data_IF_495985774227
#
_entry.id   IF_495985774227
#
_cell.length_a   1.000
_cell.length_b   1.000
_cell.length_c   1.000
_cell.angle_alpha   90.00
_cell.angle_beta   90.00
_cell.angle_gamma   90.00
#
_symmetry.space_group_name_H-M   'P 1'
#
loop_
_entity.id
_entity.type
_entity.pdbx_description
1 polymer ?
#
# COMPACT_ATOMS: atom_id res chain seq x y z
N UNK A 1 -3.97 4.29 -21.63
CA UNK A 1 -3.64 5.51 -20.51
C UNK A 1 -2.66 4.44 -19.52
N UNK A 2 -1.26 5.09 -19.55
CA UNK A 2 -0.45 4.60 -18.17
C UNK A 2 -0.90 4.40 -17.25
N UNK A 3 -0.41 3.19 -16.25
CA UNK A 3 -0.91 3.40 -14.66
C UNK A 3 -0.42 4.25 -13.86
N UNK A 4 0.81 4.88 -14.38
CA UNK A 4 1.53 6.07 -14.36
C UNK A 4 0.28 7.24 -14.42
N UNK A 5 -0.13 7.47 -15.18
CA UNK A 5 -0.99 8.48 -15.83
C UNK A 5 -2.21 8.42 -14.90
N UNK A 6 -2.78 7.57 -14.77
CA UNK A 6 -4.06 7.10 -13.74
C UNK A 6 -3.59 7.57 -12.38
N UNK A 7 -2.09 7.61 -11.98
CA UNK A 7 -2.26 7.46 -10.93
C UNK A 7 -2.08 9.13 -10.33
N UNK A 8 -1.21 9.36 -11.48
CA UNK A 8 -1.53 10.63 -11.73
C UNK A 8 -2.88 11.49 -11.39
N UNK A 9 -3.57 11.24 -12.24
CA UNK A 9 -5.03 11.79 -12.09
C UNK A 9 -5.96 11.98 -11.54
N UNK A 10 -5.32 10.89 -10.52
CA UNK A 10 -6.28 10.79 -9.07
C UNK A 10 -5.54 11.66 -8.15
N UNK A 11 -4.68 11.79 -8.13
CA UNK A 11 -3.90 12.78 -7.08
C UNK A 11 -3.77 13.56 -7.62
N UNK A 12 -4.29 14.82 -8.50
CA UNK A 12 -4.38 16.26 -9.01
C UNK A 12 -5.56 17.05 -8.73
N UNK A 13 -6.83 16.34 -7.72
CA UNK A 13 -7.75 17.12 -7.70
C UNK A 13 -7.42 17.52 -6.43
N UNK A 14 -8.64 18.69 -6.06
CA UNK A 14 -8.81 19.45 -4.71
C UNK A 14 -8.22 18.54 -3.40
N UNK A 15 -7.57 18.93 -2.46
CA UNK A 15 -7.18 18.18 -1.55
C UNK A 15 -7.76 18.64 -0.25
N UNK A 16 -7.74 18.12 0.84
CA UNK A 16 -8.31 18.39 1.85
C UNK A 16 -6.63 18.17 2.67
N UNK A 17 -5.96 19.71 2.88
CA UNK A 17 -4.94 19.63 3.73
C UNK A 17 -4.49 19.47 5.10
N UNK A 18 -3.81 18.15 5.28
CA UNK A 18 -3.90 17.66 6.72
C UNK A 18 -2.67 18.67 7.11
N UNK A 19 -2.78 19.06 8.39
CA UNK A 19 -1.42 20.04 8.97
C UNK A 19 -1.14 19.06 10.16
N UNK A 20 0.22 19.46 10.24
CA UNK A 20 0.86 18.48 11.10
C UNK A 20 0.06 18.86 13.28
N UNK A 21 -1.03 19.98 13.37
CA UNK A 21 -2.03 19.37 14.37
C UNK A 21 -2.68 18.79 13.77
N UNK A 22 -3.38 17.87 12.78
CA UNK A 22 -4.66 17.33 12.49
C UNK A 22 -4.43 15.93 13.27
N UNK A 23 -5.32 15.41 14.11
CA UNK A 23 -5.29 14.12 14.38
C UNK A 23 -4.98 13.14 13.80
N UNK A 24 -5.46 13.32 12.55
CA UNK A 24 -5.30 12.59 11.11
C UNK A 24 -3.83 12.31 10.68
N UNK A 25 -2.97 13.43 10.44
CA UNK A 25 -1.72 13.46 10.91
C UNK A 25 -0.96 12.34 11.67
N UNK A 26 -0.90 12.61 12.84
CA UNK A 26 -0.42 12.25 14.20
C UNK A 26 -0.99 10.82 14.66
N UNK A 27 -2.44 10.21 13.66
CA UNK A 27 -2.64 9.10 13.36
C UNK A 27 -1.93 8.55 12.71
N UNK A 28 -1.40 8.69 11.16
CA UNK A 28 -0.66 8.25 10.30
C UNK A 28 0.74 8.32 10.73
N UNK A 29 1.04 9.38 10.97
CA UNK A 29 2.59 9.78 11.54
C UNK A 29 3.60 9.38 12.76
N UNK A 30 4.68 8.65 12.55
CA UNK A 30 4.83 8.61 14.24
C UNK A 30 6.37 9.43 13.73
N UNK A 31 6.78 10.16 15.13
CA UNK A 31 8.70 10.09 14.90
C UNK A 31 9.40 9.04 14.92
N UNK A 32 10.50 8.81 14.34
CA UNK A 32 11.25 7.38 14.18
C UNK A 32 11.86 7.08 15.43
N UNK A 33 11.54 8.20 16.86
CA UNK A 33 11.88 7.47 17.91
C UNK A 33 10.66 7.10 18.57
N UNK A 34 9.43 6.98 18.18
CA UNK A 34 8.60 6.60 18.71
C UNK A 34 7.99 5.25 18.64
N UNK A 35 8.79 4.13 18.95
CA UNK A 35 8.36 2.97 19.67
C UNK A 35 7.20 2.49 19.97
N UNK A 36 6.33 1.98 19.29
CA UNK A 36 5.34 1.45 19.97
C UNK A 36 3.28 2.01 20.04
N UNK A 37 2.65 1.64 19.31
CA UNK A 37 1.48 1.11 18.98
C UNK A 37 1.46 0.25 18.72
N UNK A 38 1.61 -1.36 18.49
CA UNK A 38 0.93 -2.36 17.56
C UNK A 38 -0.34 -2.82 17.69
N UNK A 39 -1.11 -1.70 18.12
CA UNK A 39 -2.57 -2.17 18.07
C UNK A 39 -3.11 -1.42 17.02
N UNK A 40 -2.50 -0.51 15.93
CA UNK A 40 -3.40 -0.17 14.80
C UNK A 40 -3.61 -1.13 13.93
N UNK A 41 -4.97 -1.26 13.99
CA UNK A 41 -5.15 -2.46 13.06
C UNK A 41 -5.54 -2.64 11.78
N UNK A 42 -5.45 -1.15 11.42
CA UNK A 42 -6.41 -0.50 9.84
C UNK A 42 -5.79 0.87 10.16
N UNK A 43 -5.94 0.95 8.62
CA UNK A 43 -6.30 2.78 8.37
C UNK A 43 -7.68 2.77 8.28
N UNK A 44 -8.30 4.13 8.78
CA UNK A 44 -10.18 3.66 9.10
C UNK A 44 -10.70 3.75 7.71
N UNK A 45 -9.61 3.76 6.90
CA UNK A 45 -10.68 4.58 5.69
C UNK A 45 -11.26 3.11 4.48
N UNK A 46 -11.61 2.06 5.32
CA UNK A 46 -11.96 0.36 4.09
C UNK A 46 -12.87 -0.52 4.83
N UNK A 47 -13.49 0.04 5.45
CA UNK A 47 -14.03 -1.23 6.64
C UNK A 47 -15.28 -1.90 5.66
N UNK A 48 -15.96 -1.59 4.42
CA UNK A 48 -16.82 -1.73 3.97
C UNK A 48 -16.54 -2.21 2.13
N UNK A 49 -15.16 -2.20 2.01
CA UNK A 49 -14.87 -2.18 0.95
C UNK A 49 -14.05 -3.90 0.69
N UNK A 50 -14.25 -4.68 0.19
CA UNK A 50 -13.54 -5.62 0.00
C UNK A 50 -12.23 -5.64 -0.80
N UNK A 51 -12.06 -4.94 -1.44
CA UNK A 51 -10.76 -4.47 -2.75
C UNK A 51 -11.21 -2.91 -2.53
N UNK A 52 -10.10 -2.10 -2.54
CA UNK A 52 -9.70 -0.51 -2.48
C UNK A 52 -8.17 -0.69 -3.04
N UNK A 53 -8.24 0.85 -3.68
CA UNK A 53 -6.71 1.32 -3.94
C UNK A 53 -6.74 2.31 -3.12
N UNK A 54 -5.30 2.64 -2.44
CA UNK A 54 -4.68 3.53 -1.89
C UNK A 54 -3.26 3.77 -2.93
N UNK A 55 -3.56 5.85 -3.62
CA UNK A 55 -2.37 6.19 -4.63
C UNK A 55 -1.78 6.39 -3.78
N UNK A 56 -0.49 6.63 -3.72
CA UNK A 56 0.50 7.73 -2.45
C UNK A 56 1.41 8.23 -3.43
N UNK A 57 1.39 9.10 -3.67
CA UNK A 57 2.34 9.74 -4.19
C UNK A 57 2.96 11.21 -3.42
N UNK A 58 4.31 11.06 -3.32
CA UNK A 58 5.73 11.92 -2.74
C UNK A 58 6.09 12.97 -4.04
N UNK A 59 5.82 14.10 -3.82
CA UNK A 59 6.36 15.30 -4.56
C UNK A 59 7.64 15.76 -4.11
N UNK A 60 8.83 16.95 -4.90
CA UNK A 60 9.88 17.02 -4.30
C UNK A 60 9.77 17.62 -3.68
N UNK A 61 8.40 18.68 -3.14
CA UNK A 61 7.64 19.78 -1.95
C UNK A 61 7.70 18.70 -0.81
N UNK A 62 8.41 17.61 -0.85
CA UNK A 62 8.06 16.93 0.57
C UNK A 62 6.59 16.80 1.29
N UNK A 63 5.68 16.54 0.12
CA UNK A 63 4.63 16.60 0.75
C UNK A 63 4.06 14.68 0.14
N UNK A 64 3.33 14.16 0.74
CA UNK A 64 2.87 12.90 0.66
C UNK A 64 1.22 13.30 -0.14
N UNK A 65 0.97 12.99 -1.18
CA UNK A 65 -1.02 13.11 -1.75
C UNK A 65 -1.03 11.65 -1.46
N UNK A 66 -2.20 11.75 -0.86
CA UNK A 66 -2.88 10.48 -1.01
C UNK A 66 -4.40 9.97 -1.22
N UNK A 67 -4.55 9.69 -2.10
CA UNK A 67 -5.96 9.28 -2.65
C UNK A 67 -6.53 7.62 -2.43
N UNK A 68 -7.82 8.00 -2.10
CA UNK A 68 -8.17 6.35 -1.71
C UNK A 68 -9.56 6.12 -2.69
N UNK A 69 -9.53 4.84 -3.39
CA UNK A 69 -10.50 4.34 -4.37
C UNK A 69 -10.68 3.05 -4.16
N UNK A 70 -12.26 2.60 -4.00
CA UNK A 70 -13.94 3.72 -4.32
C UNK A 70 -13.51 4.21 -2.55
N UNK A 71 -13.81 5.94 -2.45
CA UNK A 71 -14.39 6.44 -1.48
C UNK A 71 -15.74 7.23 -1.41
N UNK A 72 -16.25 6.95 -0.70
CA UNK A 72 -17.56 7.90 -0.72
C UNK A 72 -17.74 8.55 0.95
N UNK A 73 -17.82 9.84 1.48
CA UNK A 73 -17.04 10.92 0.39
C UNK A 73 -15.99 10.46 -0.10
N UNK A 74 -15.60 11.40 -1.21
CA UNK A 74 -13.71 11.01 -2.24
C UNK A 74 -12.89 11.43 -0.73
N UNK A 75 -12.23 10.53 -0.21
CA UNK A 75 -11.04 10.55 0.34
C UNK A 75 -9.88 10.85 -0.29
N UNK A 76 -8.96 12.56 -0.36
CA UNK A 76 -7.74 12.91 -0.68
C UNK A 76 -7.16 13.50 0.25
N UNK A 77 -5.86 13.79 0.18
CA UNK A 77 -5.26 14.05 1.36
C UNK A 77 -4.22 14.77 0.90
N UNK A 78 -3.62 15.75 1.58
CA UNK A 78 -1.79 16.40 1.31
C UNK A 78 -1.70 16.41 2.70
N UNK A 79 -0.35 15.65 2.97
CA UNK A 79 0.42 15.45 4.43
C UNK A 79 1.70 15.77 4.04
N UNK A 80 2.28 16.56 5.15
CA UNK A 80 3.90 16.92 5.18
C UNK A 80 4.22 15.71 5.51
N UNK A 81 5.61 15.41 4.47
CA UNK A 81 6.09 14.12 4.68
C UNK A 81 7.71 14.46 4.35
N UNK A 82 8.22 15.49 5.43
CA UNK A 82 9.67 15.83 5.20
C UNK A 82 10.71 14.37 5.39
N UNK A 83 12.09 14.35 5.15
CA UNK A 83 12.32 13.36 5.16
C UNK A 83 13.26 12.97 6.88
N UNK A 84 13.55 11.54 7.02
CA UNK A 84 13.42 10.90 8.24
C UNK A 84 11.60 10.64 9.10
N UNK A 85 10.76 11.14 8.09
CA UNK A 85 9.39 10.44 8.68
C UNK A 85 8.99 9.10 8.12
N UNK A 86 8.45 8.73 8.83
CA UNK A 86 7.70 7.32 8.34
C UNK A 86 6.46 7.31 9.27
N UNK A 87 5.41 6.07 8.74
CA UNK A 87 4.00 5.93 9.57
C UNK A 87 4.46 5.20 10.26
N UNK A 88 3.21 5.26 11.02
CA UNK A 88 3.25 4.20 12.29
C UNK A 88 3.48 3.12 11.88
N UNK A 89 4.23 2.61 13.23
CA UNK A 89 4.49 0.76 13.19
C UNK A 89 2.95 0.20 13.08
N UNK A 90 2.78 -0.78 11.88
CA UNK A 90 1.34 -1.07 12.00
C UNK A 90 1.28 -2.37 11.76
N UNK A 91 -0.11 -2.92 11.86
CA UNK A 91 -0.45 -4.07 10.80
C UNK A 91 -2.16 -3.72 10.14
N UNK A 92 -2.38 -4.62 9.16
CA UNK A 92 -3.62 -3.90 8.70
C UNK A 92 -5.25 -5.43 8.57
N UNK A 93 -5.64 -5.64 8.76
CA UNK A 93 -6.85 -6.72 8.75
C UNK A 93 -7.23 -7.43 7.29
N UNK A 94 -6.59 -6.70 6.15
CA UNK A 94 -6.65 -7.34 4.97
C UNK A 94 -5.58 -7.57 4.43
N UNK A 95 -4.96 -7.99 3.34
CA UNK A 95 -3.61 -8.03 2.86
C UNK A 95 -3.78 -6.61 2.00
N UNK A 96 -1.88 -6.81 2.14
CA UNK A 96 -1.78 -5.72 1.41
C UNK A 96 -1.11 -5.68 -0.21
N UNK A 97 -0.92 -5.13 -1.02
CA UNK A 97 -0.39 -5.34 -2.24
C UNK A 97 0.37 -4.02 -2.19
N UNK A 98 1.31 -3.66 -2.22
CA UNK A 98 2.33 -2.76 -2.71
C UNK A 98 3.39 -2.72 -4.20
N UNK A 99 2.62 -1.85 -5.25
CA UNK A 99 3.49 -1.60 -6.45
C UNK A 99 3.94 -0.43 -6.74
N UNK A 100 5.39 -0.55 -6.74
CA UNK A 100 6.04 0.85 -6.87
C UNK A 100 5.68 1.41 -8.36
N UNK A 101 4.51 2.19 -8.54
CA UNK A 101 4.90 2.99 -9.83
C UNK A 101 5.67 3.49 -10.19
N UNK A 102 6.60 4.10 -9.56
CA UNK A 102 7.55 5.24 -10.31
C UNK A 102 8.30 5.94 -8.83
N UNK A 103 10.06 5.76 -8.65
CA UNK A 103 11.14 6.07 -7.88
C UNK A 103 11.30 4.70 -6.78
N UNK A 104 11.24 5.14 -5.71
CA UNK A 104 12.14 4.20 -4.71
C UNK A 104 11.08 4.43 -3.52
N UNK A 105 10.72 3.07 -2.58
CA UNK A 105 9.95 2.70 -1.33
C UNK A 105 10.41 1.90 -0.27
N UNK A 106 10.50 2.54 0.85
CA UNK A 106 11.47 1.93 1.69
C UNK A 106 10.21 1.31 2.65
N UNK A 107 10.06 -0.16 3.17
CA UNK A 107 9.08 -0.65 4.14
C UNK A 107 10.13 -1.36 5.11
N UNK A 108 9.85 -1.11 6.83
CA UNK A 108 10.50 -1.45 7.80
C UNK A 108 9.50 -3.19 8.06
N UNK A 109 10.45 -4.26 7.52
CA UNK A 109 8.92 -4.94 7.62
C UNK A 109 10.05 -5.96 8.45
N UNK A 110 9.19 -6.64 9.53
CA UNK A 110 9.91 -7.85 10.97
C UNK A 110 11.67 -7.35 11.45
N UNK A 111 11.82 -5.51 11.56
CA UNK A 111 12.63 -5.26 11.92
C UNK A 111 13.31 -4.87 10.95
N UNK A 112 13.52 -5.57 9.42
CA UNK A 112 14.63 -5.17 8.66
C UNK A 112 14.03 -4.01 7.79
N UNK A 113 14.98 -3.03 7.41
CA UNK A 113 14.38 -2.40 6.22
C UNK A 113 14.82 -2.75 4.81
N UNK A 114 13.71 -3.01 3.85
CA UNK A 114 13.83 -3.50 1.96
C UNK A 114 13.28 -2.09 1.13
N UNK A 115 13.99 -2.39 0.45
CA UNK A 115 14.06 -0.95 -0.63
C UNK A 115 13.29 -1.96 -1.86
N UNK A 116 12.12 -1.28 -2.27
CA UNK A 116 10.98 -1.98 -3.47
C UNK A 116 11.64 -0.45 -4.37
N UNK A 117 11.92 -1.08 -5.47
CA UNK A 117 11.69 -0.07 -7.03
C UNK A 117 10.92 -0.12 -7.88
N UNK A 118 10.92 0.66 -9.13
CA UNK A 118 10.34 0.88 -10.03
C UNK A 118 9.79 -0.23 -10.69
N UNK A 119 8.95 -0.64 -10.68
CA UNK A 119 7.93 -1.75 -11.20
C UNK A 119 8.37 -3.48 -10.66
N UNK A 120 8.65 -2.95 -8.95
CA UNK A 120 8.11 -4.00 -8.07
C UNK A 120 7.18 -4.17 -7.24
N UNK A 121 7.00 -4.88 -6.62
CA UNK A 121 5.41 -5.22 -6.04
C UNK A 121 6.54 -6.06 -4.95
N UNK A 122 5.37 -5.82 -3.42
CA UNK A 122 5.21 -6.29 -2.36
C UNK A 122 3.66 -6.66 -2.09
N UNK A 123 3.69 -7.99 -1.48
CA UNK A 123 2.52 -8.79 -0.77
C UNK A 123 2.89 -8.45 0.71
N UNK A 124 1.73 -8.28 1.11
CA UNK A 124 2.36 -8.21 3.04
C UNK A 124 1.10 -8.91 3.66
N UNK A 125 1.26 -9.50 4.51
CA UNK A 125 0.30 -10.11 5.17
C UNK A 125 -0.55 -9.41 6.15
N UNK A 126 -1.88 -9.40 6.21
CA UNK A 126 -2.23 -8.84 7.49
C UNK A 126 -1.59 -8.57 9.09
N UNK A 127 -1.05 -9.81 9.46
CA UNK A 127 -0.66 -9.95 10.63
C UNK A 127 0.93 -9.34 10.63
N UNK A 128 1.33 -9.02 9.31
CA UNK A 128 2.97 -8.35 9.39
C UNK A 128 3.23 -7.05 10.09
N UNK A 129 3.63 -6.73 11.20
CA UNK A 129 4.38 -5.65 11.66
C UNK A 129 5.32 -4.72 10.68
N UNK A 130 4.81 -3.69 10.42
CA UNK A 130 5.77 -3.49 9.40
C UNK A 130 5.00 -1.68 8.76
N UNK A 131 6.61 -0.87 8.55
CA UNK A 131 6.05 0.71 8.71
C UNK A 131 7.06 1.14 7.59
N UNK A 132 5.89 1.99 6.37
CA UNK A 132 6.54 2.84 5.50
C UNK A 132 7.13 3.93 6.24
N UNK A 133 8.47 3.81 4.63
CA UNK A 133 9.56 4.92 4.99
C UNK A 133 9.54 5.42 3.24
N UNK A 134 9.04 6.83 3.27
CA UNK A 134 8.84 7.78 2.50
C UNK A 134 10.35 8.55 2.01
N UNK A 135 11.45 7.83 2.23
CA UNK A 135 12.72 8.86 2.52
C UNK A 135 13.37 8.94 1.04
N UNK A 136 12.79 8.71 -0.02
CA UNK A 136 13.16 9.32 -1.24
C UNK A 136 12.37 9.79 -2.28
N UNK A 137 12.63 10.95 -2.89
CA UNK A 137 11.71 11.89 -3.91
C UNK A 137 12.15 12.05 -4.61
N UNK A 138 11.38 11.90 -5.94
CA UNK A 138 9.92 11.97 -6.21
C UNK A 138 9.43 10.39 -6.19
N UNK A 139 8.55 9.76 -5.23
CA UNK A 139 7.65 8.09 -5.87
C UNK A 139 6.52 7.71 -5.47
N UNK A 140 5.90 7.18 -6.32
CA UNK A 140 4.64 6.92 -6.57
C UNK A 140 4.73 5.53 -6.13
N UNK A 141 3.27 5.20 -5.31
CA UNK A 141 2.91 3.68 -4.89
C UNK A 141 1.71 3.88 -4.93
N UNK A 142 1.03 2.49 -5.58
CA UNK A 142 -0.03 2.44 -5.78
C UNK A 142 -0.42 0.92 -4.46
N UNK A 143 -1.08 1.27 -3.54
CA UNK A 143 -1.23 -0.26 -2.74
C UNK A 143 -3.05 -0.39 -2.88
N UNK A 144 -2.95 -1.64 -2.94
CA UNK A 144 -4.79 -2.57 -3.16
C UNK A 144 -4.43 -3.15 -1.26
N UNK A 145 -5.53 -2.98 -0.70
CA UNK A 145 -6.03 -3.74 0.02
C UNK A 145 -7.00 -4.79 -0.37
N UNK A 146 -6.69 -5.88 0.25
CA UNK A 146 -7.59 -6.88 0.15
C UNK A 146 -8.36 -7.66 1.31
N UNK A 147 -9.43 -7.68 1.19
CA UNK A 147 -10.09 -8.06 2.32
C UNK A 147 -10.26 -9.90 2.39
N UNK A 148 -9.99 -10.39 3.85
CA UNK A 148 -10.50 -11.85 3.79
C UNK A 148 -11.51 -12.48 2.87
N UNK A 149 -12.70 -12.05 2.70
CA UNK A 149 -13.85 -12.24 2.14
C UNK A 149 -13.47 -12.61 0.37
N UNK A 150 -12.44 -11.62 0.02
CA UNK A 150 -11.97 -12.09 -1.57
C UNK A 150 -10.85 -13.29 -1.53
N UNK A 151 -10.67 -13.28 -0.31
CA UNK A 151 -9.33 -14.57 -0.59
C UNK A 151 -10.07 -15.89 -0.81
N UNK A 152 -11.10 -16.22 -0.10
CA UNK A 152 -12.03 -17.46 -0.29
C UNK A 152 -12.16 -17.80 -2.03
N UNK A 153 -12.21 -16.74 -2.61
CA UNK A 153 -12.82 -16.68 -4.37
C UNK A 153 -11.53 -16.58 -5.28
N UNK A 154 -10.19 -16.15 -4.66
CA UNK A 154 -9.23 -16.54 -5.08
C UNK A 154 -8.80 -17.59 -5.13
N UNK A 155 -8.56 -18.20 -3.65
CA UNK A 155 -8.12 -19.80 -3.38
C UNK A 155 -8.78 -20.52 -3.80
N UNK A 156 -10.40 -20.85 -4.55
CA UNK A 156 -11.02 -21.55 -5.14
C UNK A 156 -11.13 -21.76 -6.45
N UNK A 157 -10.35 -20.57 -7.27
CA UNK A 157 -10.57 -20.39 -8.60
C UNK A 157 -9.43 -21.62 -9.54
N UNK A 158 -8.40 -21.93 -8.62
CA UNK A 158 -7.49 -22.55 -8.74
C UNK A 158 -6.22 -22.09 -9.47
N UNK A 159 -6.56 -20.66 -9.72
CA UNK A 159 -5.56 -19.56 -10.87
C UNK A 159 -4.47 -19.64 -10.06
N UNK A 160 -4.08 -19.41 -9.00
CA UNK A 160 -2.72 -18.76 -8.19
C UNK A 160 -2.01 -20.05 -8.15
N UNK A 161 -0.76 -19.53 -8.28
CA UNK A 161 0.82 -20.14 -8.58
C UNK A 161 0.70 -20.70 -6.93
N UNK A 162 1.68 -21.72 -6.49
CA UNK A 162 1.75 -22.38 -5.44
C UNK A 162 2.53 -21.80 -4.34
N UNK A 163 3.37 -20.62 -4.93
CA UNK A 163 3.74 -19.70 -3.93
C UNK A 163 3.15 -18.91 -3.18
N UNK A 164 2.19 -18.79 -4.09
CA UNK A 164 0.77 -17.69 -3.65
C UNK A 164 0.01 -18.21 -2.98
N UNK A 165 -0.17 -19.26 -3.06
CA UNK A 165 -1.52 -20.24 -2.56
C UNK A 165 -1.04 -20.42 -1.30
N UNK A 166 0.00 -20.70 -0.87
CA UNK A 166 0.96 -21.28 0.32
C UNK A 166 0.89 -20.20 1.00
N UNK A 167 1.27 -19.04 0.59
CA UNK A 167 1.51 -17.74 1.37
C UNK A 167 0.28 -16.96 1.63
N UNK A 168 -0.55 -17.05 0.57
CA UNK A 168 -2.28 -17.00 1.14
C UNK A 168 -2.75 -17.56 2.12
N UNK A 169 -2.58 -19.27 2.33
CA UNK A 169 -3.07 -20.09 3.54
C UNK A 169 -2.22 -19.89 4.93
N UNK A 170 -0.90 -19.35 4.88
CA UNK A 170 -0.37 -18.96 5.69
C UNK A 170 -1.09 -18.10 6.53
N UNK A 171 -0.87 -16.71 6.06
CA UNK A 171 -1.97 -15.68 5.97
C UNK A 171 -3.02 -15.52 6.91
N UNK A 172 -4.01 -16.39 5.67
CA UNK A 172 -5.36 -16.65 7.05
C UNK A 172 -5.65 -17.14 8.06
N UNK A 173 -4.39 -18.45 8.31
CA UNK A 173 -3.87 -19.42 8.97
C UNK A 173 -3.23 -18.72 10.91
N UNK A 174 -3.19 -17.34 10.25
CA UNK A 174 -2.34 -16.65 11.35
C UNK A 174 -1.10 -16.71 11.63
N UNK A 175 -0.53 -18.18 10.83
CA UNK A 175 0.63 -18.66 11.11
C UNK A 175 2.01 -17.41 11.01
N UNK A 176 2.16 -17.29 12.47
CA UNK A 176 3.32 -15.80 12.95
C UNK A 176 4.85 -16.53 12.60
N UNK A 177 5.04 -17.52 12.87
CA UNK A 177 5.92 -18.26 11.97
C UNK A 177 6.35 -18.59 10.45
N UNK A 178 5.74 -18.03 9.36
CA UNK A 178 5.66 -18.40 8.44
C UNK A 178 6.53 -17.11 7.66
N UNK A 179 6.27 -16.99 6.03
CA UNK A 179 7.26 -15.77 5.58
C UNK A 179 5.66 -14.72 5.19
N UNK A 180 5.97 -13.39 6.27
CA UNK A 180 4.86 -12.23 6.69
C UNK A 180 4.77 -11.71 5.00
N UNK A 181 5.85 -11.41 4.18
CA UNK A 181 5.43 -10.65 2.71
C UNK A 181 5.87 -11.64 1.62
N UNK A 182 6.01 -10.99 0.30
CA UNK A 182 6.45 -11.42 -0.71
C UNK A 182 6.77 -10.42 -1.29
N UNK A 183 8.53 -10.78 -2.03
CA UNK A 183 8.96 -9.66 -2.73
C UNK A 183 9.24 -10.43 -4.39
N UNK A 184 8.52 -9.30 -5.01
CA UNK A 184 8.36 -9.65 -6.44
C UNK A 184 9.49 -8.81 -7.52
N UNK A 185 10.05 -8.95 -8.12
CA UNK A 185 10.82 -8.84 -9.34
C UNK A 185 10.94 -8.70 -10.72
N UNK A 186 9.63 -8.32 -10.97
CA UNK A 186 9.07 -8.71 -12.26
C UNK A 186 10.36 -8.64 -13.34
N UNK A 187 10.79 -9.62 -14.86
CA UNK A 187 11.36 -9.03 -15.75
C UNK A 187 10.54 -8.61 -16.81
N UNK A 188 10.93 -7.74 -17.42
CA UNK A 188 10.38 -6.54 -18.07
C UNK A 188 9.28 -7.44 -18.98
N UNK A 189 9.25 -8.14 -19.55
CA UNK A 189 7.81 -8.68 -20.30
C UNK A 189 6.51 -9.19 -19.31
N UNK A 190 7.31 -9.30 -17.89
CA UNK A 190 6.04 -9.68 -16.98
C UNK A 190 5.32 -8.62 -16.88
N UNK A 191 6.63 -7.55 -15.75
CA UNK A 191 6.21 -5.82 -15.66
C UNK A 191 4.88 -5.28 -16.75
N UNK A 192 4.93 -5.44 -17.79
CA UNK A 192 4.28 -4.82 -19.09
C UNK A 192 2.90 -5.42 -18.38
N UNK A 193 2.38 -6.48 -19.00
CA UNK A 193 1.28 -7.26 -18.34
C UNK A 193 0.95 -7.30 -16.72
N UNK A 194 1.90 -6.92 -15.87
CA UNK A 194 1.26 -6.92 -14.86
C UNK A 194 0.77 -5.45 -14.80
N UNK A 195 1.42 -4.02 -15.25
CA UNK A 195 1.14 -2.59 -14.81
C UNK A 195 -0.43 -2.64 -16.05
N UNK A 196 -0.68 -3.17 -16.57
CA UNK A 196 -1.84 -2.86 -17.49
C UNK A 196 -3.14 -4.03 -17.01
N UNK A 197 -2.71 -4.74 -15.52
CA UNK A 197 -3.87 -5.63 -15.22
C UNK A 197 -3.93 -4.74 -14.18
N UNK A 198 -2.73 -4.24 -13.14
CA UNK A 198 -3.12 -3.36 -11.96
C UNK A 198 -4.01 -1.90 -12.94
N UNK A 199 -3.49 -1.39 -13.89
CA UNK A 199 -4.22 -0.45 -14.72
C UNK A 199 -5.92 -0.90 -14.85
N UNK A 200 -6.25 -2.00 -15.40
CA UNK A 200 -7.65 -2.31 -15.39
C UNK A 200 -8.25 -2.07 -14.31
N UNK A 201 -7.62 -2.90 -13.03
CA UNK A 201 -8.31 -3.05 -11.54
C UNK A 201 -8.22 -1.61 -10.94
N UNK A 202 -7.39 -0.71 -11.20
CA UNK A 202 -7.56 0.48 -10.99
C UNK A 202 -8.53 1.31 -11.28
N UNK A 203 -8.88 1.30 -12.71
CA UNK A 203 -10.04 1.63 -13.59
C UNK A 203 -11.10 1.24 -13.23
N UNK A 204 -11.19 -0.31 -12.92
CA UNK A 204 -12.83 -0.58 -12.14
C UNK A 204 -13.28 0.19 -11.00
N UNK A 205 -12.33 0.34 -9.74
CA UNK A 205 -12.40 1.03 -8.81
C UNK A 205 -12.59 2.68 -8.59
N UNK A 206 -12.74 2.94 -9.89
CA UNK A 206 -12.84 4.58 -10.32
C UNK A 206 -13.86 5.11 -10.71
N UNK A 207 -14.77 3.73 -11.44
CA UNK A 207 -16.23 3.67 -11.58
C UNK A 207 -16.78 4.21 -10.68
#
# INVERSE_FOLDING_TARGET
MSLAKLCESISCHETNIISDSDPLFSWIMSPQSSLLNPEIKSYPISKSEPLFALCWSLGTDSHLWASLKPADPPFRCRIPFPPSKCTRLHTHDYLELAYIVSGEFSQKILGKIITFREGELCLIDKNCLHQDILDKSPSTILFFGIANSMFDDIMNSHVAEKRITAFLHSALMKQKNLQQYLHFRPHDDARSDMEASLTQLLLELIR
#
